data_IF_222452548518
#
_entry.id   IF_222452548518
#
_cell.length_a   1.000
_cell.length_b   1.000
_cell.length_c   1.000
_cell.angle_alpha   90.00
_cell.angle_beta   90.00
_cell.angle_gamma   90.00
#
_symmetry.space_group_name_H-M   'P 1'
#
loop_
_entity.id
_entity.type
_entity.pdbx_description
1 polymer ?
#
# COMPACT_ATOMS: atom_id res chain seq x y z
N UNK A 1 -1.26 -34.27 -11.73
CA UNK A 1 -0.95 -33.67 -10.64
C UNK A 1 0.99 -33.11 -11.47
N UNK A 2 1.56 -33.38 -12.00
CA UNK A 2 2.66 -32.73 -12.00
C UNK A 2 2.92 -31.45 -12.67
N UNK A 3 1.98 -31.67 -13.83
CA UNK A 3 1.73 -30.40 -14.69
C UNK A 3 0.86 -29.36 -13.54
N UNK A 4 -0.10 -29.30 -12.69
CA UNK A 4 -0.39 -28.43 -11.85
C UNK A 4 0.43 -27.70 -10.91
N UNK A 5 1.59 -28.73 -10.39
CA UNK A 5 2.23 -28.52 -9.87
C UNK A 5 3.32 -27.15 -10.28
N UNK A 6 4.14 -27.68 -11.62
CA UNK A 6 4.67 -26.88 -12.45
C UNK A 6 4.02 -25.39 -12.89
N UNK A 7 2.84 -25.32 -13.29
CA UNK A 7 2.28 -24.20 -13.05
C UNK A 7 2.23 -22.99 -12.01
N UNK A 8 1.49 -23.93 -11.01
CA UNK A 8 1.24 -23.20 -9.75
C UNK A 8 3.16 -22.50 -9.64
N UNK A 9 4.04 -23.35 -9.50
CA UNK A 9 5.03 -23.19 -8.81
C UNK A 9 6.05 -21.84 -10.22
N UNK A 10 5.53 -21.97 -11.06
CA UNK A 10 6.24 -21.14 -12.10
C UNK A 10 5.45 -19.76 -12.79
N UNK A 11 4.09 -19.97 -12.48
CA UNK A 11 3.27 -19.33 -13.03
C UNK A 11 2.58 -17.80 -12.22
N UNK A 12 1.74 -19.17 -11.26
CA UNK A 12 1.18 -18.32 -10.70
C UNK A 12 1.63 -17.24 -9.64
N UNK A 13 2.64 -17.12 -9.61
CA UNK A 13 3.34 -15.80 -8.66
C UNK A 13 2.96 -14.63 -9.29
N UNK A 14 3.25 -14.09 -10.53
CA UNK A 14 2.54 -13.09 -11.48
C UNK A 14 0.81 -12.84 -11.76
N UNK A 15 0.19 -13.85 -10.90
CA UNK A 15 -1.10 -12.85 -10.14
C UNK A 15 -0.84 -12.17 -9.44
N UNK A 16 -0.22 -12.15 -8.72
CA UNK A 16 0.08 -11.71 -7.41
C UNK A 16 0.08 -9.58 -7.58
N UNK A 17 1.27 -9.55 -8.45
CA UNK A 17 1.38 -8.11 -8.96
C UNK A 17 0.37 -7.48 -10.26
N UNK A 18 -0.28 -8.49 -11.21
CA UNK A 18 -1.42 -8.11 -11.58
C UNK A 18 -2.15 -7.44 -10.72
N UNK A 19 -2.99 -8.38 -9.55
CA UNK A 19 -4.06 -8.05 -8.93
C UNK A 19 -3.41 -7.15 -8.42
N UNK A 20 -2.55 -6.43 -8.02
CA UNK A 20 -1.67 -5.24 -7.35
C UNK A 20 -1.81 -4.13 -8.63
N UNK A 21 -1.63 -4.24 -9.55
CA UNK A 21 -2.07 -3.29 -11.21
C UNK A 21 -3.31 -3.32 -11.43
N UNK A 22 -4.04 -3.89 -11.08
CA UNK A 22 -5.61 -3.80 -11.23
C UNK A 22 -5.93 -2.41 -9.87
N UNK A 23 -5.47 -3.29 -8.72
CA UNK A 23 -5.90 -2.64 -7.24
C UNK A 23 -5.62 -0.94 -7.58
N UNK A 24 -4.05 -0.68 -8.09
CA UNK A 24 -3.94 0.82 -8.49
C UNK A 24 -4.39 1.18 -9.40
N UNK A 25 -5.53 0.51 -10.31
CA UNK A 25 -6.24 1.34 -11.49
C UNK A 25 -7.15 2.06 -10.83
N UNK A 26 -8.31 0.92 -9.49
CA UNK A 26 -9.21 1.26 -8.70
C UNK A 26 -9.14 2.49 -7.60
N UNK A 27 -7.74 2.82 -7.09
CA UNK A 27 -7.87 3.50 -6.16
C UNK A 27 -8.05 5.16 -6.89
N UNK A 28 -8.71 5.94 -5.47
CA UNK A 28 -8.57 6.86 -5.93
C UNK A 28 -7.32 7.92 -6.21
N UNK A 29 -7.25 8.80 -7.11
CA UNK A 29 -6.06 9.66 -7.61
C UNK A 29 -5.41 10.10 -6.17
N UNK A 30 -5.82 10.57 -4.83
CA UNK A 30 -4.68 10.98 -3.64
C UNK A 30 -4.43 9.50 -3.24
N UNK A 31 -5.13 8.30 -3.19
CA UNK A 31 -4.36 7.56 -2.51
C UNK A 31 -2.95 6.46 -3.34
N UNK A 32 -3.17 6.58 -4.79
CA UNK A 32 -2.21 6.93 -5.96
C UNK A 32 -1.05 6.65 -5.72
N UNK A 33 -0.39 7.99 -4.97
CA UNK A 33 1.01 7.85 -4.27
C UNK A 33 1.37 7.34 -3.21
N UNK A 34 0.39 6.99 -2.31
CA UNK A 34 0.80 5.99 -0.51
C UNK A 34 0.72 4.93 -1.21
N UNK A 35 0.07 4.22 -2.29
CA UNK A 35 -0.02 3.16 -2.40
C UNK A 35 1.54 2.69 -3.59
N UNK A 36 1.57 3.85 -4.40
CA UNK A 36 2.68 3.27 -5.08
C UNK A 36 4.33 3.14 -4.25
N UNK A 37 3.87 4.52 -3.04
CA UNK A 37 5.27 4.55 -2.07
C UNK A 37 5.30 2.86 -1.24
N UNK A 38 4.30 2.97 -1.54
CA UNK A 38 3.82 1.40 -0.23
C UNK A 38 4.59 0.48 -1.27
N UNK A 39 4.30 0.13 -2.27
CA UNK A 39 4.90 -0.68 -3.36
C UNK A 39 6.14 -0.28 -3.41
N UNK A 40 6.81 0.08 -4.01
CA UNK A 40 8.25 0.85 -4.23
C UNK A 40 9.26 0.61 -3.11
N UNK A 41 8.66 1.03 -2.01
CA UNK A 41 9.51 0.78 -0.98
C UNK A 41 9.43 -0.85 -0.28
N UNK A 42 8.46 -1.60 -0.43
CA UNK A 42 7.96 -2.97 -0.03
C UNK A 42 8.62 -3.63 -0.99
N UNK A 43 9.03 -3.17 -2.63
CA UNK A 43 9.73 -4.19 -3.12
C UNK A 43 11.60 -4.15 -2.91
N UNK A 44 11.77 -2.59 -2.24
CA UNK A 44 13.13 -1.98 -1.97
C UNK A 44 13.54 -3.23 -0.99
N UNK A 45 12.76 -2.84 0.35
CA UNK A 45 12.92 -4.02 1.30
C UNK A 45 12.68 -5.18 1.66
N UNK A 46 12.25 -5.86 0.47
CA UNK A 46 11.95 -7.41 0.09
C UNK A 46 13.29 -7.59 -0.35
N UNK A 47 13.70 -6.63 -1.45
CA UNK A 47 14.90 -6.93 -1.69
C UNK A 47 16.10 -6.86 -0.86
N UNK A 48 16.29 -6.65 0.07
CA UNK A 48 17.45 -6.26 0.81
C UNK A 48 17.38 -7.31 2.11
N UNK A 49 15.72 -7.64 2.11
CA UNK A 49 15.92 -8.72 3.33
C UNK A 49 16.21 -10.34 2.28
N UNK A 50 15.75 -10.33 1.28
CA UNK A 50 16.69 -11.70 -0.14
C UNK A 50 18.01 -11.79 0.52
N UNK A 51 18.64 -10.57 -0.18
CA UNK A 51 19.93 -9.96 0.29
C UNK A 51 20.95 -10.69 1.48
N UNK A 52 20.29 -9.67 2.60
CA UNK A 52 20.83 -10.42 3.89
C UNK A 52 20.26 -11.63 4.07
N UNK A 53 19.15 -12.19 4.07
CA UNK A 53 18.78 -13.68 4.38
C UNK A 53 19.71 -14.54 3.97
N UNK A 54 20.13 -14.42 2.07
CA UNK A 54 21.29 -15.14 1.70
C UNK A 54 22.36 -15.37 1.97
N UNK A 55 22.59 -14.45 2.59
CA UNK A 55 24.01 -14.07 3.30
C UNK A 55 24.50 -14.85 4.92
N UNK A 56 23.05 -15.05 5.53
CA UNK A 56 23.17 -15.16 6.70
C UNK A 56 22.86 -16.96 7.10
N UNK A 57 22.19 -17.29 5.86
CA UNK A 57 21.48 -18.71 6.00
C UNK A 57 22.12 -19.32 4.24
N UNK A 58 22.86 -20.23 4.51
CA UNK A 58 22.85 -21.13 2.82
C UNK A 58 22.74 -21.94 2.85
N UNK A 59 21.83 -22.55 2.42
CA UNK A 59 21.07 -23.41 1.80
C UNK A 59 20.88 -23.70 0.53
N UNK A 60 21.71 -25.33 0.47
CA UNK A 60 21.87 -25.86 -1.01
C UNK A 60 20.52 -26.60 -1.18
N UNK A 61 20.06 -26.24 -2.51
CA UNK A 61 18.46 -26.72 -2.63
C UNK A 61 18.27 -28.31 -2.98
N UNK A 62 17.21 -28.73 -2.51
CA UNK A 62 16.65 -30.21 -2.24
C UNK A 62 17.38 -31.50 -3.91
N UNK A 63 17.58 -30.55 -4.81
CA UNK A 63 17.78 -31.66 -6.15
C UNK A 63 19.44 -31.23 -6.28
N UNK A 64 20.02 -30.12 -5.50
CA UNK A 64 21.76 -30.90 -5.45
C UNK A 64 21.86 -31.52 -4.22
N UNK A 65 21.21 -31.36 -3.03
CA UNK A 65 21.51 -32.25 -1.90
C UNK A 65 21.39 -33.71 -2.14
N UNK A 66 20.49 -34.05 -2.96
CA UNK A 66 19.91 -35.45 -3.29
C UNK A 66 20.17 -36.19 -4.67
N UNK A 67 20.42 -35.29 -5.80
CA UNK A 67 21.11 -35.68 -7.07
C UNK A 67 19.56 -36.06 -7.65
N UNK A 68 18.38 -35.36 -7.23
CA UNK A 68 16.66 -36.11 -7.95
C UNK A 68 16.58 -34.66 -8.81
N UNK A 69 16.50 -34.85 -9.87
CA UNK A 69 15.95 -34.15 -11.03
C UNK A 69 14.70 -33.32 -10.55
N UNK A 70 14.72 -31.98 -10.55
CA UNK A 70 13.69 -31.30 -9.96
C UNK A 70 12.74 -30.78 -11.12
N UNK A 71 11.46 -31.00 -11.04
CA UNK A 71 10.11 -31.04 -11.91
C UNK A 71 10.31 -29.77 -12.82
N UNK A 72 11.01 -28.31 -12.24
CA UNK A 72 10.98 -27.20 -13.12
C UNK A 72 12.54 -27.03 -12.71
N UNK A 73 13.36 -26.24 -14.12
CA UNK A 73 14.93 -26.06 -14.10
C UNK A 73 14.87 -24.76 -13.40
N UNK A 74 16.20 -24.91 -12.42
CA UNK A 74 16.48 -24.15 -11.50
C UNK A 74 17.92 -24.23 -11.52
N UNK A 75 18.39 -22.92 -11.33
CA UNK A 75 20.18 -22.75 -10.65
C UNK A 75 20.56 -23.84 -10.09
N UNK A 76 21.86 -23.72 -9.69
CA UNK A 76 22.06 -24.89 -8.48
C UNK A 76 22.98 -23.47 -7.05
N UNK A 77 22.07 -22.35 -7.33
CA UNK A 77 22.60 -21.13 -5.81
C UNK A 77 21.37 -21.30 -4.58
N UNK A 78 21.99 -20.53 -4.02
CA UNK A 78 21.20 -20.85 -2.93
C UNK A 78 19.76 -20.85 -2.73
N UNK A 79 19.43 -21.83 -1.89
CA UNK A 79 17.72 -21.66 -2.18
C UNK A 79 17.57 -21.16 -0.72
N UNK A 80 17.91 -20.49 -0.05
CA UNK A 80 17.11 -19.58 1.27
C UNK A 80 17.71 -17.81 0.73
N UNK A 81 16.15 -16.88 1.32
CA UNK A 81 15.30 -17.42 1.46
C UNK A 81 14.27 -17.50 -0.21
N UNK A 82 13.20 -18.29 -0.44
CA UNK A 82 12.74 -17.89 -1.61
C UNK A 82 12.08 -16.81 -1.91
N UNK A 83 12.95 -16.46 -3.11
CA UNK A 83 12.24 -15.20 -4.07
C UNK A 83 10.77 -15.15 -4.32
N UNK A 84 10.10 -16.36 -5.36
CA UNK A 84 8.98 -16.04 -5.49
C UNK A 84 7.99 -15.80 -4.08
N UNK A 85 8.56 -16.53 -3.25
CA UNK A 85 7.10 -16.57 -1.98
C UNK A 85 7.66 -15.37 -1.26
N UNK A 86 8.51 -14.87 -1.26
CA UNK A 86 8.72 -13.27 -0.45
C UNK A 86 8.12 -11.97 -1.69
N UNK A 87 8.00 -12.10 -2.87
CA UNK A 87 7.82 -11.14 -3.80
C UNK A 87 6.37 -11.16 -3.59
N UNK A 88 5.76 -12.30 -3.64
CA UNK A 88 4.08 -13.07 -3.76
C UNK A 88 3.95 -12.56 -2.26
N UNK A 89 4.49 -12.69 -0.92
CA UNK A 89 3.94 -12.12 0.32
C UNK A 89 4.21 -11.04 0.80
N UNK A 90 5.20 -10.50 -0.15
CA UNK A 90 5.34 -8.70 0.20
C UNK A 90 4.42 -8.16 -0.73
N UNK A 91 3.94 -8.08 -1.79
CA UNK A 91 2.89 -7.42 -2.67
C UNK A 91 1.69 -7.95 -2.43
N UNK A 92 1.47 -8.95 -1.84
CA UNK A 92 -0.23 -9.41 -1.22
C UNK A 92 -0.26 -8.59 0.11
N UNK A 93 0.39 -8.47 1.10
CA UNK A 93 0.60 -7.38 2.24
C UNK A 93 0.23 -6.45 2.19
N UNK A 94 1.08 -5.87 1.17
CA UNK A 94 1.03 -4.16 1.49
C UNK A 94 0.03 -4.00 0.88
N UNK A 95 -1.24 -4.66 -0.34
CA UNK A 95 -2.20 -4.28 -0.64
C UNK A 95 -2.93 -4.26 0.78
N UNK A 96 -3.03 -5.14 1.96
CA UNK A 96 -4.16 -5.06 2.91
C UNK A 96 -4.16 -3.61 3.58
N UNK A 97 -4.11 -2.68 3.58
CA UNK A 97 -4.71 -1.52 3.67
C UNK A 97 -5.66 -0.71 2.88
N UNK A 98 -5.87 -1.12 1.55
CA UNK A 98 -7.21 -0.99 0.64
C UNK A 98 -7.81 -2.30 -0.01
N UNK A 99 -7.15 -3.65 0.36
CA UNK A 99 -8.31 -4.48 -0.47
C UNK A 99 -7.90 -5.69 0.64
N UNK A 100 -8.22 -5.69 1.97
CA UNK A 100 -7.85 -6.80 3.03
C UNK A 100 -8.79 -8.25 2.48
N UNK A 101 -9.70 -8.13 1.91
CA UNK A 101 -10.39 -9.80 1.49
C UNK A 101 -9.37 -10.05 0.39
N UNK A 102 -8.60 -9.33 -0.81
CA UNK A 102 -8.14 -9.49 -2.03
C UNK A 102 -6.42 -10.22 -1.01
N UNK A 103 -6.23 -9.01 -0.79
CA UNK A 103 -4.93 -9.42 0.33
C UNK A 103 -4.98 -10.62 1.18
N UNK A 104 -5.90 -11.01 1.30
CA UNK A 104 -5.86 -12.61 2.41
C UNK A 104 -5.74 -13.24 1.61
N UNK A 105 -6.44 -13.39 0.02
CA UNK A 105 -6.41 -14.44 -0.93
C UNK A 105 -5.28 -14.57 -1.47
N UNK A 106 -4.40 -13.53 -1.81
CA UNK A 106 -3.14 -13.38 -2.40
C UNK A 106 -2.35 -13.84 -1.63
N UNK A 107 -2.10 -13.81 -0.16
CA UNK A 107 -1.35 -14.40 0.79
C UNK A 107 -1.59 -15.85 1.10
N UNK A 108 -2.83 -16.01 0.53
CA UNK A 108 -2.90 -17.72 0.61
C UNK A 108 -2.47 -18.58 -0.66
N UNK A 109 -2.53 -17.74 -1.87
CA UNK A 109 -1.77 -17.55 -2.90
C UNK A 109 -0.60 -18.11 -2.83
N UNK A 110 0.03 -16.91 -2.49
CA UNK A 110 1.98 -17.03 -1.62
C UNK A 110 2.14 -17.98 -1.09
N UNK A 111 1.35 -18.39 0.24
CA UNK A 111 1.77 -19.88 0.35
C UNK A 111 1.30 -21.12 -0.08
N UNK A 112 0.72 -21.49 -1.37
CA UNK A 112 0.15 -22.59 -1.95
C UNK A 112 1.55 -22.38 -3.10
N UNK A 113 1.99 -21.07 -3.80
CA UNK A 113 3.40 -21.03 -4.76
C UNK A 113 4.58 -21.49 -4.36
N UNK A 114 4.39 -21.22 -2.80
CA UNK A 114 5.91 -21.98 -1.98
C UNK A 114 5.65 -23.28 -1.81
N UNK A 115 3.99 -23.31 -1.57
CA UNK A 115 4.12 -25.35 -1.23
C UNK A 115 4.39 -26.13 -2.77
N UNK A 116 3.85 -25.57 -3.62
CA UNK A 116 4.26 -25.88 -4.92
C UNK A 116 5.68 -26.16 -5.08
N UNK A 117 6.33 -24.70 -4.94
CA UNK A 117 8.16 -24.92 -4.92
C UNK A 117 8.97 -25.91 -4.47
N UNK A 118 8.37 -26.19 -3.01
CA UNK A 118 8.64 -27.26 -2.32
C UNK A 118 8.47 -28.58 -3.11
N UNK A 119 7.08 -28.65 -3.27
CA UNK A 119 6.55 -29.87 -4.33
C UNK A 119 7.51 -30.17 -5.73
N UNK A 120 8.02 -28.96 -6.28
CA UNK A 120 8.96 -29.52 -7.49
C UNK A 120 10.20 -29.18 -7.01
N UNK A 121 10.65 -29.62 -6.16
CA UNK A 121 12.05 -30.15 -5.42
C UNK A 121 13.37 -29.22 -5.50
N UNK A 122 12.57 -27.56 -5.66
CA UNK A 122 13.34 -26.73 -6.12
C UNK A 122 14.00 -25.44 -4.66
N UNK A 123 13.12 -25.84 -3.55
CA UNK A 123 13.08 -25.61 -2.02
C UNK A 123 12.66 -26.02 -1.41
N UNK A 124 13.47 -26.36 -0.26
CA UNK A 124 12.85 -26.14 1.51
C UNK A 124 12.00 -25.68 2.08
N UNK A 125 11.26 -26.43 2.79
CA UNK A 125 10.23 -25.21 3.68
C UNK A 125 10.35 -23.90 4.47
N UNK A 126 12.06 -24.80 4.79
CA UNK A 126 12.45 -23.03 5.75
C UNK A 126 12.70 -21.83 4.99
N UNK A 127 13.01 -22.64 3.51
CA UNK A 127 12.97 -20.80 2.66
C UNK A 127 11.83 -20.53 2.07
N UNK A 128 10.76 -21.61 2.11
CA UNK A 128 9.46 -21.03 1.91
C UNK A 128 9.05 -19.68 3.03
N UNK A 129 8.91 -20.26 4.55
CA UNK A 129 8.88 -19.71 5.73
C UNK A 129 10.10 -18.40 5.48
N UNK A 130 11.08 -18.61 5.61
CA UNK A 130 12.01 -17.43 5.42
C UNK A 130 11.43 -16.13 4.90
N UNK A 131 11.15 -16.77 3.27
CA UNK A 131 10.43 -15.71 2.34
C UNK A 131 9.72 -15.49 2.44
N UNK A 132 8.31 -16.24 3.38
CA UNK A 132 6.96 -15.37 3.53
C UNK A 132 7.26 -14.23 4.40
N UNK A 133 7.92 -14.19 5.58
CA UNK A 133 8.50 -13.18 7.00
C UNK A 133 9.12 -12.11 6.47
N UNK A 134 10.11 -12.20 5.75
CA UNK A 134 10.41 -11.15 4.82
C UNK A 134 9.70 -10.43 4.43
N UNK A 135 9.05 -10.81 3.12
CA UNK A 135 8.09 -10.45 2.58
C UNK A 135 7.07 -9.90 3.64
N UNK A 136 6.39 -10.08 4.21
CA UNK A 136 5.38 -9.39 5.45
C UNK A 136 5.84 -8.47 6.46
N UNK A 137 7.37 -9.07 6.56
CA UNK A 137 7.84 -7.75 7.52
C UNK A 137 8.25 -6.55 6.28
N UNK A 138 8.20 -6.26 5.46
CA UNK A 138 8.82 -5.63 4.37
C UNK A 138 7.78 -4.55 4.02
N UNK A 139 6.45 -5.35 3.47
CA UNK A 139 5.02 -4.67 3.51
C UNK A 139 4.62 -3.70 4.34
N UNK A 140 4.83 -4.34 6.01
CA UNK A 140 4.27 -4.13 7.02
C UNK A 140 5.41 -2.44 7.56
N UNK A 141 6.70 -2.94 7.05
CA UNK A 141 7.28 -1.54 7.76
C UNK A 141 7.40 -0.38 6.58
N UNK A 142 6.76 -0.57 4.74
CA UNK A 142 6.70 0.22 4.14
C UNK A 142 5.06 0.80 4.42
N UNK A 143 4.42 0.22 5.31
CA UNK A 143 3.09 0.54 5.24
C UNK A 143 2.87 1.43 6.20
N UNK A 144 4.02 1.12 7.47
CA UNK A 144 4.29 1.84 8.76
C UNK A 144 4.72 3.30 8.55
N UNK A 145 6.11 3.33 7.57
CA UNK A 145 6.93 4.42 7.00
C UNK A 145 5.94 5.34 6.17
N UNK A 146 5.67 4.92 5.34
CA UNK A 146 4.78 5.86 4.27
C UNK A 146 3.30 6.30 5.16
N UNK A 147 2.39 5.83 5.54
CA UNK A 147 1.80 6.53 6.71
C UNK A 147 1.91 7.22 7.79
N UNK A 148 3.55 7.37 7.94
CA UNK A 148 4.02 8.39 9.22
C UNK A 148 4.44 9.69 8.47
N UNK A 149 4.76 9.74 7.24
CA UNK A 149 5.49 10.38 6.11
C UNK A 149 4.39 11.43 5.76
N UNK A 150 3.13 11.04 5.68
CA UNK A 150 1.79 11.68 4.88
C UNK A 150 1.38 12.37 6.38
N UNK A 151 1.35 11.50 7.70
CA UNK A 151 0.62 12.42 8.64
C UNK A 151 1.46 13.64 8.98
N UNK A 152 2.69 13.77 8.60
CA UNK A 152 4.09 14.47 8.86
C UNK A 152 3.70 15.98 7.99
N UNK A 153 3.06 15.60 6.92
CA UNK A 153 2.72 16.48 5.50
C UNK A 153 1.23 16.90 6.24
N UNK A 154 0.71 16.26 6.25
CA UNK A 154 -0.98 17.11 6.76
C UNK A 154 -0.59 17.84 8.25
N UNK A 155 0.13 17.66 9.10
CA UNK A 155 0.06 18.09 9.93
C UNK A 155 1.23 19.70 10.08
N UNK A 156 2.33 19.77 9.06
CA UNK A 156 2.77 21.07 8.11
C UNK A 156 1.89 21.86 7.45
N UNK A 157 1.11 21.27 6.69
CA UNK A 157 -0.06 22.34 5.92
C UNK A 157 -0.97 22.60 7.21
N UNK A 158 -1.62 22.32 8.20
CA UNK A 158 -2.54 23.08 9.06
C UNK A 158 -1.62 24.05 9.71
N UNK A 159 -0.30 23.75 10.09
CA UNK A 159 0.70 24.65 10.78
C UNK A 159 0.72 26.24 10.22
N UNK A 160 0.85 25.84 8.59
CA UNK A 160 0.87 26.49 7.56
C UNK A 160 0.00 27.86 7.65
N UNK A 161 -0.92 27.36 7.65
CA UNK A 161 -2.38 27.74 7.18
C UNK A 161 -3.06 28.52 8.30
N UNK A 162 -2.70 28.24 9.64
CA UNK A 162 -2.93 29.06 10.88
C UNK A 162 -1.42 29.93 10.73
N UNK A 163 -1.03 30.01 10.34
CA UNK A 163 -0.01 31.53 10.26
C UNK A 163 -0.27 32.39 9.27
N UNK A 164 -0.72 31.81 8.62
CA UNK A 164 -1.49 32.62 7.15
C UNK A 164 -2.86 33.49 7.64
N UNK A 165 -3.16 32.93 8.31
CA UNK A 165 -5.14 33.61 9.04
C UNK A 165 -4.55 34.79 9.90
N UNK A 166 -3.61 34.37 10.85
CA UNK A 166 -2.99 35.30 12.15
C UNK A 166 -2.63 36.59 11.48
N UNK A 167 -2.03 36.55 10.11
CA UNK A 167 -1.79 37.81 9.40
C UNK A 167 -2.60 38.84 9.11
N UNK A 168 -3.72 38.49 8.75
CA UNK A 168 -4.73 39.21 8.46
C UNK A 168 -5.59 39.94 9.61
N UNK A 169 -5.45 39.43 10.80
CA UNK A 169 -6.25 39.62 11.75
C UNK A 169 -5.68 41.16 12.68
N UNK A 170 -4.48 41.03 12.67
CA UNK A 170 -3.65 42.41 12.77
C UNK A 170 -3.32 43.18 12.09
N UNK A 171 -3.61 43.26 10.66
CA UNK A 171 -3.25 44.41 9.74
C UNK A 171 -4.95 45.51 9.60
N UNK A 172 -5.79 44.60 10.56
CA UNK A 172 -6.81 45.82 10.52
C UNK A 172 -7.24 46.51 11.78
N UNK A 173 -6.45 46.65 12.82
CA UNK A 173 -6.28 47.03 13.96
C UNK A 173 -5.84 48.77 13.98
N UNK A 174 -5.17 48.65 12.74
CA UNK A 174 -4.42 49.91 13.10
C UNK A 174 -4.54 50.91 12.06
N UNK A 175 -5.85 51.50 11.69
CA UNK A 175 -6.08 52.75 11.23
C UNK A 175 -7.40 52.91 11.48
N UNK A 176 -8.18 53.66 12.47
CA UNK A 176 -9.38 54.94 11.60
C UNK A 176 -9.52 55.84 13.10
N UNK A 177 -8.76 56.27 13.41
CA UNK A 177 -9.15 57.34 14.55
C UNK A 177 -9.55 58.46 13.96
N UNK A 178 -10.80 59.16 13.50
CA UNK A 178 -11.05 60.40 12.85
C UNK A 178 -12.71 60.53 12.31
N UNK A 179 -13.14 61.23 12.24
CA UNK A 179 -14.06 62.24 12.21
C UNK A 179 -15.58 61.89 12.04
N UNK A 180 -16.32 62.09 13.18
CA UNK A 180 -17.87 62.06 13.11
C UNK A 180 -18.64 62.22 11.91
N UNK A 181 -19.58 61.98 11.49
CA UNK A 181 -20.87 62.17 10.96
C UNK A 181 -22.26 61.22 11.15
N UNK A 182 -22.67 61.68 11.98
CA UNK A 182 -24.77 60.77 12.67
C UNK A 182 -25.42 61.20 11.04
N UNK A 183 -25.76 60.12 10.64
CA UNK A 183 -27.01 59.84 9.54
C UNK A 183 -27.92 58.61 10.01
N UNK A 184 -28.97 59.16 9.95
CA UNK A 184 -30.14 58.40 10.22
C UNK A 184 -30.79 57.52 10.04
N UNK A 185 -31.87 56.59 10.82
CA UNK A 185 -32.41 54.66 10.53
C UNK A 185 -32.47 54.84 9.35
N UNK A 186 -32.44 53.85 8.30
CA UNK A 186 -33.79 53.94 7.65
C UNK A 186 -34.85 52.79 7.82
N UNK A 187 -35.98 53.44 7.55
CA UNK A 187 -36.99 52.36 7.74
C UNK A 187 -37.55 51.19 7.22
N UNK A 188 -37.73 49.88 7.78
CA UNK A 188 -38.41 48.82 7.17
C UNK A 188 -39.64 49.34 6.20
N UNK A 189 -39.26 49.09 5.03
CA UNK A 189 -40.98 48.56 3.99
C UNK A 189 -41.03 47.12 4.06
N UNK A 190 -41.98 46.87 4.82
CA UNK A 190 -43.12 45.71 4.69
C UNK A 190 -44.13 45.85 3.47
N UNK A 191 -43.83 45.15 2.51
CA UNK A 191 -44.78 45.03 1.45
C UNK A 191 -44.36 43.59 0.36
N UNK A 192 -44.77 42.52 0.42
CA UNK A 192 -44.87 42.05 -1.28
C UNK A 192 -44.30 40.53 -1.03
N UNK A 193 -45.28 39.51 0.28
CA UNK A 193 -45.47 37.86 0.06
C UNK A 193 -46.20 37.74 -1.14
N UNK A 194 -45.91 37.23 -1.79
CA UNK A 194 -46.94 36.23 -2.90
C UNK A 194 -47.71 35.24 -2.30
N UNK A 195 -48.85 35.22 -2.02
CA UNK A 195 -49.85 34.28 -1.83
C UNK A 195 -49.68 33.27 -2.67
N UNK A 196 -49.44 31.84 -2.04
CA UNK A 196 -49.68 30.02 -2.42
C UNK A 196 -50.95 29.60 -3.17
N UNK A 197 -51.20 29.28 -4.48
CA UNK A 197 -52.55 28.79 -4.71
C UNK A 197 -52.86 27.69 -4.35
N UNK A 198 -54.07 27.44 -3.86
CA UNK A 198 -54.72 25.75 -2.90
C UNK A 198 -55.05 25.20 -4.22
N UNK A 199 -54.73 24.31 -4.36
CA UNK A 199 -54.94 23.15 -5.10
C UNK A 199 -55.56 22.33 -4.15
N UNK A 200 -57.33 22.22 -4.57
CA UNK A 200 -58.39 21.25 -4.34
C UNK A 200 -58.29 20.40 -5.35
N UNK A 201 -59.15 19.19 -5.01
CA UNK A 201 -59.93 18.04 -5.49
C UNK A 201 -59.01 16.97 -5.58
#
# INVERSE_FOLDING_TARGET
VHSLIVAVASYAVFLVPLAAALVWLQVPRPEKLALAGVGVLTIVLGLVGIEIGAHLWADPRPFVVDGQTPLIPHSADNGFPSDHTTFAAAIAAALLPWRRRLAAGLLVLAAAVGAARVAAHVHHVPDIIGGFLIGAVAAIVAILVVRMLLRNRGGLRVAAGRHTDASWENGTAAGTSGGGRRSEPWQTNEASRPQRPSSGS
#
